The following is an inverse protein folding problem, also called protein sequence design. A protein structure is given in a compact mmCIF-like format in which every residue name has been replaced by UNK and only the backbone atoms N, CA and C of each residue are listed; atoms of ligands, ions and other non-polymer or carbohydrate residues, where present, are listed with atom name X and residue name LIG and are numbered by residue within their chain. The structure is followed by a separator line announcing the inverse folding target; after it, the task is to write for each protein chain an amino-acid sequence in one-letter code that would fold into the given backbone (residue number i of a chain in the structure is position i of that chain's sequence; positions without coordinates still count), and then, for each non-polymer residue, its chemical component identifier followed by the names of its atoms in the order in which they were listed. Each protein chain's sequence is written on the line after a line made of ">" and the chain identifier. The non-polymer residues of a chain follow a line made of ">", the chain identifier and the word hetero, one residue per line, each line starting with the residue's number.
data_IF_186251611994
#
_entry.id   IF_186251611994
#
_cell.length_a   1.000
_cell.length_b   1.000
_cell.length_c   1.000
_cell.angle_alpha   90.00
_cell.angle_beta   90.00
_cell.angle_gamma   90.00
#
_symmetry.space_group_name_H-M   'P 1'
#
loop_
_entity.id
_entity.type
_entity.pdbx_description
1 polymer ?
#
# COMPACT_ATOMS: atom_id res chain seq x y z
N UNK A 1 -4.39 24.84 -20.39
CA UNK A 1 -4.34 23.81 -19.37
C UNK A 1 -3.33 22.47 -19.63
N UNK A 2 -2.43 22.80 -18.40
CA UNK A 2 -1.30 21.58 -18.15
C UNK A 2 -1.93 20.35 -17.68
N UNK A 3 -1.82 19.08 -18.07
CA UNK A 3 -2.17 18.12 -17.68
C UNK A 3 -1.31 18.11 -16.15
N UNK A 4 -1.96 18.14 -15.13
CA UNK A 4 -1.10 18.22 -13.71
C UNK A 4 -0.69 16.77 -13.68
N UNK A 5 0.51 16.59 -13.16
CA UNK A 5 1.04 15.31 -12.82
C UNK A 5 0.34 14.63 -11.61
N UNK A 6 -0.04 13.29 -11.97
CA UNK A 6 -1.04 12.46 -11.02
C UNK A 6 -0.37 10.65 -10.71
N UNK A 7 0.87 10.81 -9.65
CA UNK A 7 1.18 9.84 -9.53
C UNK A 7 0.68 8.58 -9.37
N UNK A 8 0.96 6.85 -9.75
CA UNK A 8 -0.26 5.94 -9.88
C UNK A 8 1.12 5.05 -9.21
N UNK A 9 0.53 4.29 -8.57
CA UNK A 9 1.04 3.18 -7.66
C UNK A 9 1.14 2.11 -8.64
N UNK A 10 2.99 1.79 -8.84
CA UNK A 10 2.68 0.28 -9.93
C UNK A 10 2.74 -0.84 -8.76
N UNK A 11 1.97 -1.81 -9.72
CA UNK A 11 1.50 -2.98 -9.19
C UNK A 11 0.46 -2.92 -8.07
N UNK A 12 -0.27 -2.02 -7.62
CA UNK A 12 -0.21 -1.50 -6.61
C UNK A 12 -1.27 -2.82 -5.76
N UNK A 13 -1.97 -3.84 -6.28
CA UNK A 13 -3.12 -4.94 -6.15
C UNK A 13 -2.13 -6.14 -6.09
N UNK A 14 -1.32 -6.34 -7.11
CA UNK A 14 -0.67 -7.50 -7.38
C UNK A 14 0.47 -7.60 -6.19
N UNK A 15 1.20 -6.10 -5.70
CA UNK A 15 2.17 -6.27 -4.96
C UNK A 15 1.33 -6.51 -2.91
N UNK A 16 0.29 -6.36 -3.16
CA UNK A 16 -0.57 -6.27 -1.41
C UNK A 16 -1.32 -7.43 -1.72
N UNK A 17 -2.27 -7.79 -2.78
CA UNK A 17 -2.94 -9.44 -2.52
C UNK A 17 -1.70 -10.23 -2.26
N UNK A 18 -0.83 -10.54 -3.30
CA UNK A 18 -0.02 -11.71 -3.23
C UNK A 18 1.28 -12.11 -1.81
N UNK A 19 0.75 -10.58 -1.18
CA UNK A 19 1.48 -10.70 -0.08
C UNK A 19 0.82 -11.91 1.15
N UNK A 20 -0.27 -11.99 0.73
CA UNK A 20 -1.40 -12.75 1.50
C UNK A 20 -1.40 -12.03 3.10
N UNK A 21 -1.50 -10.95 3.14
CA UNK A 21 -1.50 -9.90 4.14
C UNK A 21 -2.79 -10.82 5.13
N UNK A 22 -2.16 -10.29 6.60
CA UNK A 22 -2.63 -11.25 8.20
C UNK A 22 -3.92 -9.70 8.25
N UNK A 23 -4.61 -9.67 8.89
CA UNK A 23 -5.03 -8.57 9.34
C UNK A 23 -4.36 -7.94 10.55
N UNK A 24 -4.14 -8.87 11.39
CA UNK A 24 -3.51 -8.44 12.12
C UNK A 24 -2.13 -8.34 12.51
N UNK A 25 -1.41 -8.42 11.51
CA UNK A 25 0.39 -8.87 10.94
C UNK A 25 1.04 -7.23 11.42
N UNK A 26 2.17 -7.28 11.33
CA UNK A 26 3.27 -6.12 10.82
C UNK A 26 3.78 -6.20 10.32
N UNK A 27 3.75 -5.15 9.41
CA UNK A 27 4.73 -4.92 8.42
C UNK A 27 5.70 -3.53 8.21
N UNK A 28 6.58 -4.02 6.84
CA UNK A 28 7.46 -3.06 6.74
C UNK A 28 7.53 -2.50 5.14
N UNK A 29 7.02 -1.31 4.85
CA UNK A 29 7.84 -0.49 3.65
C UNK A 29 8.41 0.30 3.35
N UNK A 30 9.42 -0.82 3.13
CA UNK A 30 11.02 -0.24 3.22
C UNK A 30 11.32 0.74 2.14
N UNK A 31 10.32 1.07 1.01
CA UNK A 31 10.81 2.09 0.33
C UNK A 31 9.02 3.09 0.34
N UNK A 32 8.68 3.73 1.22
CA UNK A 32 7.37 3.99 1.48
C UNK A 32 7.05 5.27 -0.01
N UNK A 33 7.85 6.05 -0.21
CA UNK A 33 7.57 6.96 -1.35
C UNK A 33 6.20 7.64 -1.19
N UNK A 34 5.64 7.60 -2.40
CA UNK A 34 4.15 8.24 -2.05
C UNK A 34 3.24 7.88 -1.36
N UNK A 35 3.37 6.34 -0.45
CA UNK A 35 2.59 6.14 0.23
C UNK A 35 1.65 4.94 -0.37
N UNK A 36 1.65 4.72 -1.85
CA UNK A 36 0.15 4.47 -2.18
C UNK A 36 0.32 2.66 -1.94
N UNK A 37 1.47 2.12 -1.73
CA UNK A 37 1.20 0.74 -1.40
C UNK A 37 1.29 0.69 -0.30
N UNK A 38 1.11 1.58 0.86
CA UNK A 38 1.56 1.18 2.09
C UNK A 38 -0.18 1.65 2.36
N UNK A 39 -1.05 2.82 1.84
CA UNK A 39 -2.24 3.10 2.15
C UNK A 39 -3.24 2.28 1.62
N UNK A 40 -2.66 1.40 0.24
CA UNK A 40 -3.66 0.36 0.56
C UNK A 40 -3.41 -1.14 1.29
N UNK A 41 -1.86 -1.49 1.55
CA UNK A 41 -2.12 -2.10 2.55
C UNK A 41 -2.78 -2.01 4.46
N UNK A 42 -2.70 -0.83 4.27
CA UNK A 42 -3.54 -0.63 5.59
C UNK A 42 -5.03 -0.58 5.91
N UNK A 43 -5.52 -0.74 4.07
CA UNK A 43 -6.53 -1.20 3.90
C UNK A 43 -7.55 -2.16 4.19
N UNK A 44 -6.15 -3.35 4.91
CA UNK A 44 -6.36 -4.53 4.54
C UNK A 44 -6.28 -4.95 5.87
N UNK A 45 -5.75 -4.21 6.65
CA UNK A 45 -5.48 -4.00 8.13
C UNK A 45 -6.46 -4.34 9.13
N UNK A 46 -6.34 -5.31 10.06
CA UNK A 46 -7.42 -4.86 11.46
C UNK A 46 -6.86 -3.35 12.38
N UNK A 47 -7.62 -3.16 13.63
CA UNK A 47 -7.12 -2.27 14.64
C UNK A 47 -5.97 -2.77 14.66
N UNK A 48 -5.50 -3.88 15.00
CA UNK A 48 -4.17 -4.32 16.03
C UNK A 48 -3.24 -4.54 14.74
N UNK A 49 -3.42 -4.13 13.65
CA UNK A 49 -2.28 -4.74 12.16
C UNK A 49 -1.53 -3.37 12.54
N UNK A 50 0.12 -3.66 12.22
CA UNK A 50 0.75 -2.43 11.82
C UNK A 50 1.69 -2.01 10.85
#
# INVERSE_FOLDING_TARGET
>A
MTKEFHHVTVLLHETIDMLDVKPDGIYVDATLGGAGHSEYLLSKLSEKGH
#
